data_IF_352188070025
#
_entry.id   IF_352188070025
#
_cell.length_a   1.000
_cell.length_b   1.000
_cell.length_c   1.000
_cell.angle_alpha   90.00
_cell.angle_beta   90.00
_cell.angle_gamma   90.00
#
_symmetry.space_group_name_H-M   'P 1'
#
loop_
_entity.id
_entity.type
_entity.pdbx_description
1 polymer ?
#
# COMPACT_ATOMS: atom_id res chain seq x y z
N UNK A 1 30.27 -11.29 2.54
CA UNK A 1 30.99 -11.58 4.01
C UNK A 1 29.83 -11.76 4.43
N UNK A 2 29.50 -12.46 5.65
CA UNK A 2 28.94 -12.32 7.07
C UNK A 2 29.73 -11.91 8.07
N UNK A 3 29.36 -10.63 9.07
CA UNK A 3 30.15 -9.98 10.19
C UNK A 3 29.46 -11.02 11.32
N UNK A 4 29.65 -11.68 12.24
CA UNK A 4 29.61 -12.06 13.37
C UNK A 4 29.74 -11.07 14.44
N UNK A 5 29.15 -11.48 15.67
CA UNK A 5 29.03 -10.65 16.77
C UNK A 5 30.23 -10.55 17.58
N UNK A 6 30.71 -11.42 17.06
CA UNK A 6 32.56 -11.77 17.99
C UNK A 6 33.65 -11.09 17.22
N UNK A 7 33.11 -10.40 16.48
CA UNK A 7 33.62 -8.99 15.38
C UNK A 7 34.73 -9.96 14.64
N UNK A 8 34.18 -11.79 14.29
CA UNK A 8 34.82 -12.33 13.01
C UNK A 8 33.95 -11.76 11.84
N UNK A 9 35.01 -11.89 10.78
CA UNK A 9 34.42 -11.94 9.64
C UNK A 9 34.31 -13.58 8.15
N UNK A 10 33.32 -13.99 7.94
CA UNK A 10 33.76 -15.12 7.04
C UNK A 10 32.97 -14.98 5.64
N UNK A 11 33.84 -15.35 4.22
CA UNK A 11 33.42 -15.37 3.34
C UNK A 11 32.28 -16.58 3.20
N UNK A 12 31.06 -16.67 3.14
CA UNK A 12 29.81 -17.15 3.04
C UNK A 12 29.00 -17.44 1.92
N UNK A 13 29.78 -16.74 0.40
CA UNK A 13 29.63 -17.05 -1.08
C UNK A 13 28.73 -18.19 -1.08
N UNK A 14 29.75 -19.39 -0.83
CA UNK A 14 29.11 -20.60 -1.24
C UNK A 14 28.19 -21.53 -0.42
N UNK A 15 27.62 -20.88 1.11
CA UNK A 15 26.45 -20.93 1.39
C UNK A 15 24.76 -19.66 1.58
N UNK A 16 25.39 -19.00 0.30
CA UNK A 16 24.74 -17.98 0.16
C UNK A 16 23.39 -18.60 -1.15
N UNK A 17 22.32 -18.12 -0.72
CA UNK A 17 21.12 -18.52 -1.89
C UNK A 17 21.26 -17.17 -2.44
N UNK A 18 21.36 -17.33 -3.89
CA UNK A 18 21.08 -15.92 -5.10
C UNK A 18 19.79 -16.13 -5.52
N UNK A 19 19.16 -15.07 -5.96
CA UNK A 19 17.96 -14.75 -6.51
C UNK A 19 17.82 -13.78 -7.44
N UNK A 20 17.52 -13.94 -8.75
CA UNK A 20 17.02 -12.44 -9.44
C UNK A 20 15.46 -12.39 -9.64
N UNK A 21 14.64 -11.49 -9.16
CA UNK A 21 13.63 -10.99 -9.92
C UNK A 21 12.97 -11.29 -11.40
N UNK A 22 14.30 -11.14 -12.08
CA UNK A 22 14.13 -11.45 -13.18
C UNK A 22 15.23 -11.50 -13.95
N UNK A 23 15.05 -13.49 -14.06
CA UNK A 23 16.32 -13.45 -14.93
C UNK A 23 16.66 -13.09 -16.57
N UNK A 24 15.77 -12.53 -17.41
CA UNK A 24 15.58 -12.22 -18.46
C UNK A 24 16.52 -10.60 -18.47
N UNK A 25 16.26 -9.79 -17.62
CA UNK A 25 17.49 -8.80 -17.26
C UNK A 25 18.51 -9.13 -16.65
N UNK A 26 18.96 -9.53 -15.40
CA UNK A 26 20.05 -10.58 -14.96
C UNK A 26 19.99 -11.42 -14.21
N UNK A 27 20.39 -12.59 -15.20
CA UNK A 27 20.58 -14.02 -14.38
C UNK A 27 21.95 -13.68 -13.21
N UNK A 28 21.37 -14.76 -12.17
CA UNK A 28 22.64 -15.03 -11.24
C UNK A 28 22.74 -16.25 -10.84
N UNK A 29 24.01 -16.79 -10.62
CA UNK A 29 24.23 -18.24 -10.73
C UNK A 29 24.75 -18.67 -9.11
N UNK A 30 24.53 -19.92 -8.93
CA UNK A 30 25.14 -20.33 -7.32
C UNK A 30 26.49 -19.55 -6.93
N UNK A 31 27.01 -19.30 -7.54
CA UNK A 31 28.16 -18.10 -7.06
C UNK A 31 28.25 -17.26 -6.39
N UNK A 32 27.01 -16.45 -7.10
CA UNK A 32 26.62 -15.10 -6.71
C UNK A 32 27.09 -14.04 -8.46
N UNK A 33 27.19 -14.87 -9.03
CA UNK A 33 28.14 -14.14 -10.36
C UNK A 33 26.90 -13.57 -11.19
N UNK A 34 26.99 -12.67 -11.53
CA UNK A 34 25.58 -11.75 -11.97
C UNK A 34 26.23 -11.93 -13.82
N UNK A 35 25.35 -12.51 -14.49
CA UNK A 35 25.25 -11.75 -15.74
C UNK A 35 24.01 -11.06 -16.57
N UNK A 36 24.72 -10.26 -17.55
CA UNK A 36 23.53 -9.56 -18.37
C UNK A 36 22.23 -10.61 -18.84
N UNK A 37 21.24 -10.65 -19.17
CA UNK A 37 20.00 -11.26 -19.81
C UNK A 37 20.24 -10.41 -21.19
N UNK A 38 19.07 -11.25 -22.10
CA UNK A 38 18.47 -10.79 -23.43
C UNK A 38 17.58 -9.53 -23.37
N UNK A 39 17.22 -9.09 -22.16
CA UNK A 39 16.34 -7.60 -22.05
C UNK A 39 16.91 -6.58 -21.49
N UNK A 40 16.70 -5.26 -21.96
CA UNK A 40 16.89 -4.31 -20.92
C UNK A 40 15.86 -4.17 -20.06
N UNK A 41 16.01 -3.70 -18.90
CA UNK A 41 15.41 -3.39 -17.63
C UNK A 41 15.96 -3.32 -16.41
N UNK A 42 15.44 -3.54 -15.18
CA UNK A 42 15.68 -3.32 -14.50
C UNK A 42 15.43 -4.32 -13.34
N UNK A 43 16.11 -4.71 -12.29
CA UNK A 43 16.03 -5.98 -11.58
C UNK A 43 16.66 -6.26 -10.07
N UNK A 44 15.42 -6.35 -8.95
CA UNK A 44 16.62 -6.73 -7.98
C UNK A 44 17.08 -8.20 -7.93
N UNK A 45 18.36 -8.38 -7.32
CA UNK A 45 19.18 -9.34 -6.66
C UNK A 45 19.43 -9.49 -5.64
N UNK A 46 18.45 -10.66 -4.95
CA UNK A 46 18.63 -11.09 -3.83
C UNK A 46 19.86 -11.70 -3.09
N UNK A 47 20.29 -11.53 -2.57
CA UNK A 47 21.46 -12.81 -1.39
C UNK A 47 20.85 -12.93 -0.65
N UNK A 48 20.70 -14.35 0.35
CA UNK A 48 20.14 -14.72 1.18
C UNK A 48 21.26 -15.47 2.14
N UNK A 49 21.68 -15.48 3.30
CA UNK A 49 22.52 -16.04 4.44
C UNK A 49 21.43 -16.51 5.80
N UNK A 50 21.21 -18.06 6.30
CA UNK A 50 20.15 -17.68 6.95
C UNK A 50 19.16 -17.27 7.15
N UNK A 51 18.76 -16.22 8.03
CA UNK A 51 17.95 -14.83 8.06
C UNK A 51 18.20 -13.64 7.55
N UNK A 52 19.19 -13.53 6.91
CA UNK A 52 19.72 -12.25 6.44
C UNK A 52 19.50 -12.28 4.86
N UNK A 53 19.43 -10.82 4.43
CA UNK A 53 18.82 -10.69 3.30
C UNK A 53 19.90 -9.49 2.66
N UNK A 54 20.25 -9.38 1.68
CA UNK A 54 20.70 -8.35 1.00
C UNK A 54 19.97 -7.75 -0.54
N UNK A 55 19.61 -6.91 -0.94
CA UNK A 55 19.46 -6.75 -2.18
C UNK A 55 20.01 -6.05 -2.95
N UNK A 56 20.23 -6.01 -4.21
CA UNK A 56 21.24 -5.15 -4.92
C UNK A 56 20.48 -5.19 -6.31
N UNK A 57 20.03 -3.96 -6.70
CA UNK A 57 19.43 -3.27 -7.83
C UNK A 57 20.47 -2.96 -8.87
N UNK A 58 19.82 -3.82 -10.37
CA UNK A 58 20.52 -4.11 -11.67
C UNK A 58 19.83 -3.18 -12.43
N UNK A 59 20.62 -2.38 -13.16
CA UNK A 59 19.70 -1.50 -14.73
C UNK A 59 20.62 -2.33 -15.65
N UNK A 60 19.98 -2.36 -16.99
CA UNK A 60 20.44 -2.65 -17.92
C UNK A 60 20.04 -1.97 -19.31
N UNK A 61 20.58 -0.75 -19.73
CA UNK A 61 19.85 0.21 -20.21
C UNK A 61 19.47 -0.29 -21.63
N UNK A 62 18.72 0.76 -22.24
CA UNK A 62 18.37 0.26 -23.95
C UNK A 62 19.80 0.53 -24.50
N UNK A 63 20.31 -0.40 -25.51
CA UNK A 63 21.21 -0.10 -26.33
C UNK A 63 22.12 0.69 -27.12
N UNK A 64 20.92 1.64 -27.54
CA UNK A 64 21.12 2.76 -28.28
C UNK A 64 20.84 3.62 -26.87
N UNK A 65 22.51 4.91 -27.16
CA UNK A 65 22.67 5.84 -26.15
C UNK A 65 21.42 7.01 -26.85
N UNK A 66 20.76 7.86 -26.23
CA UNK A 66 19.93 9.08 -26.06
C UNK A 66 21.23 10.29 -26.34
N UNK A 67 20.82 11.16 -27.32
CA UNK A 67 21.18 12.33 -27.36
C UNK A 67 20.92 12.87 -25.89
N UNK A 68 21.71 13.26 -25.44
CA UNK A 68 21.67 14.47 -23.78
C UNK A 68 21.05 15.05 -23.53
N UNK A 69 21.32 16.06 -25.13
CA UNK A 69 20.20 17.24 -25.03
C UNK A 69 18.77 17.13 -25.35
N UNK A 70 18.02 15.51 -25.59
CA UNK A 70 17.35 15.60 -25.49
C UNK A 70 15.91 15.74 -24.62
N UNK A 71 16.75 15.21 -23.42
CA UNK A 71 15.71 15.43 -21.72
C UNK A 71 16.25 17.31 -21.59
N UNK A 72 16.64 18.11 -21.74
CA UNK A 72 17.21 19.49 -21.63
C UNK A 72 15.86 20.17 -21.88
N UNK A 73 15.51 19.64 -23.10
CA UNK A 73 14.39 20.37 -24.50
C UNK A 73 12.90 19.50 -24.25
N UNK A 74 12.65 18.74 -22.79
CA UNK A 74 11.36 18.77 -22.10
C UNK A 74 11.30 19.61 -21.41
N UNK A 75 9.83 19.88 -21.18
CA UNK A 75 8.67 21.01 -20.41
C UNK A 75 8.74 19.94 -19.22
N UNK A 76 8.83 20.62 -18.14
CA UNK A 76 9.25 20.55 -16.73
C UNK A 76 8.17 21.46 -15.66
N UNK A 77 7.45 20.49 -15.27
CA UNK A 77 6.59 21.49 -14.53
C UNK A 77 6.65 21.37 -13.19
N UNK A 78 7.43 20.26 -12.48
CA UNK A 78 7.74 20.16 -11.05
C UNK A 78 9.01 19.11 -10.96
N UNK A 79 9.08 18.77 -9.94
CA UNK A 79 10.19 17.68 -9.24
C UNK A 79 9.38 15.81 -9.58
N UNK A 80 8.15 15.80 -9.97
CA UNK A 80 8.00 14.36 -10.85
C UNK A 80 8.55 14.38 -12.21
N UNK A 81 8.59 15.67 -12.90
CA UNK A 81 9.30 15.54 -13.98
C UNK A 81 10.81 15.47 -14.30
N UNK A 82 11.63 15.93 -13.02
CA UNK A 82 13.00 15.86 -13.03
C UNK A 82 13.19 14.45 -12.46
N UNK A 83 12.55 13.72 -11.31
CA UNK A 83 13.00 12.15 -11.37
C UNK A 83 12.54 11.60 -12.16
N UNK A 84 11.45 11.47 -13.13
CA UNK A 84 11.09 10.55 -14.51
C UNK A 84 12.07 10.38 -15.17
N UNK A 85 12.37 11.95 -15.79
CA UNK A 85 13.38 11.97 -16.83
C UNK A 85 14.79 11.41 -16.27
N UNK A 86 14.99 12.10 -15.34
CA UNK A 86 16.32 11.43 -14.76
C UNK A 86 16.27 9.98 -14.79
N UNK A 87 15.21 9.17 -14.37
CA UNK A 87 15.11 7.62 -14.55
C UNK A 87 15.51 7.04 -16.41
N UNK A 88 14.34 7.84 -17.12
CA UNK A 88 14.06 7.35 -18.30
C UNK A 88 15.46 7.69 -19.36
N UNK A 89 16.19 8.48 -18.56
CA UNK A 89 17.49 9.05 -19.45
C UNK A 89 18.62 7.77 -18.72
N UNK A 90 18.66 7.81 -17.48
CA UNK A 90 19.18 6.58 -17.06
C UNK A 90 19.13 5.04 -17.49
N UNK A 91 17.98 5.07 -17.98
CA UNK A 91 17.26 3.84 -18.77
C UNK A 91 17.65 3.83 -20.17
N UNK A 92 18.09 4.93 -20.74
CA UNK A 92 18.17 5.45 -22.53
C UNK A 92 16.36 4.63 -22.60
N UNK A 93 15.84 5.82 -22.28
CA UNK A 93 14.38 5.54 -22.56
C UNK A 93 13.65 7.04 -23.01
N UNK A 94 13.26 7.03 -24.31
CA UNK A 94 12.39 8.07 -25.12
C UNK A 94 11.17 8.23 -24.23
N UNK A 95 11.05 9.36 -23.51
CA UNK A 95 9.32 9.84 -23.45
C UNK A 95 8.60 10.08 -24.51
N UNK A 96 7.52 9.81 -24.15
CA UNK A 96 6.40 9.43 -24.75
C UNK A 96 6.19 11.13 -25.68
N UNK A 97 5.33 11.33 -26.85
CA UNK A 97 5.06 12.96 -26.71
C UNK A 97 3.62 12.72 -26.09
N UNK A 98 3.29 14.32 -25.59
CA UNK A 98 2.48 14.91 -24.88
C UNK A 98 0.98 14.06 -25.72
N UNK A 99 -0.23 13.37 -24.93
CA UNK A 99 -1.04 13.29 -25.54
C UNK A 99 -2.20 14.07 -26.18
N UNK A 100 -2.79 13.97 -26.64
CA UNK A 100 -4.23 14.97 -27.26
C UNK A 100 -4.93 15.20 -26.41
N UNK A 101 -5.79 16.22 -26.37
CA UNK A 101 -6.73 17.03 -25.71
C UNK A 101 -8.13 16.18 -25.72
N UNK A 102 -8.83 15.41 -26.36
CA UNK A 102 -9.31 14.33 -26.52
C UNK A 102 -8.98 13.13 -25.78
N UNK A 103 -7.67 12.46 -25.34
CA UNK A 103 -7.03 11.68 -24.94
C UNK A 103 -7.15 12.25 -23.61
N UNK A 104 -6.69 13.33 -23.12
CA UNK A 104 -6.25 13.60 -21.77
C UNK A 104 -7.78 13.81 -20.90
N UNK A 105 -8.97 14.41 -21.32
CA UNK A 105 -10.05 14.70 -20.88
C UNK A 105 -10.51 13.13 -21.36
N UNK A 106 -10.52 12.34 -21.94
CA UNK A 106 -11.02 11.08 -21.60
C UNK A 106 -10.63 10.57 -19.94
N UNK A 107 -8.89 10.73 -19.91
CA UNK A 107 -8.39 10.15 -18.78
C UNK A 107 -8.74 10.57 -17.84
N UNK A 108 -8.77 11.94 -17.66
CA UNK A 108 -8.80 12.91 -16.61
C UNK A 108 -10.70 12.58 -16.36
N UNK A 109 -11.77 11.93 -16.48
CA UNK A 109 -12.95 11.80 -16.65
C UNK A 109 -13.17 10.58 -16.04
N UNK A 110 -12.08 9.45 -16.48
CA UNK A 110 -12.37 7.81 -15.72
C UNK A 110 -11.40 8.07 -14.90
N UNK A 111 -10.43 8.38 -14.67
CA UNK A 111 -9.32 8.65 -13.34
C UNK A 111 -9.88 9.42 -12.40
N UNK A 112 -10.72 10.24 -12.50
CA UNK A 112 -10.96 11.22 -11.23
C UNK A 112 -12.59 10.86 -10.96
N UNK A 113 -13.25 10.23 -11.43
CA UNK A 113 -14.68 10.43 -11.79
C UNK A 113 -15.35 9.02 -11.96
N UNK A 114 -14.77 8.14 -12.67
CA UNK A 114 -14.95 6.87 -13.23
C UNK A 114 -16.25 6.85 -14.59
N UNK A 115 -16.43 7.98 -15.13
CA UNK A 115 -17.17 8.00 -16.37
C UNK A 115 -16.64 9.36 -17.64
N UNK A 116 -17.13 8.88 -18.47
CA UNK A 116 -16.87 9.17 -19.43
C UNK A 116 -17.66 10.65 -19.63
N UNK A 117 -16.70 12.08 -20.46
CA UNK A 117 -17.28 12.99 -20.28
C UNK A 117 -18.60 12.60 -21.59
N UNK A 118 -19.55 13.99 -20.92
CA UNK A 118 -20.61 14.00 -22.32
C UNK A 118 -20.44 14.72 -23.47
N UNK A 119 -21.23 14.45 -24.16
CA UNK A 119 -20.65 15.41 -25.32
C UNK A 119 -20.87 16.93 -25.24
N UNK A 120 -21.58 17.56 -24.74
CA UNK A 120 -21.70 18.95 -23.91
C UNK A 120 -19.97 19.39 -23.17
N UNK A 121 -19.61 18.60 -22.80
CA UNK A 121 -18.54 18.47 -21.82
C UNK A 121 -17.54 18.46 -22.89
N UNK A 122 -17.46 17.74 -23.32
CA UNK A 122 -16.25 16.89 -24.61
C UNK A 122 -16.33 18.05 -25.65
N UNK A 123 -17.50 18.81 -26.18
CA UNK A 123 -17.14 20.04 -27.05
C UNK A 123 -16.69 21.74 -26.54
N UNK A 124 -16.95 21.81 -25.37
CA UNK A 124 -16.57 22.60 -24.33
C UNK A 124 -14.91 22.58 -24.24
N UNK A 125 -14.47 21.64 -23.65
CA UNK A 125 -13.41 21.48 -23.92
C UNK A 125 -12.44 21.66 -24.85
N UNK A 126 -12.78 20.74 -25.79
CA UNK A 126 -12.22 20.53 -27.29
C UNK A 126 -12.11 21.96 -27.67
N UNK A 127 -13.03 22.48 -27.66
CA UNK A 127 -13.01 24.16 -28.57
C UNK A 127 -12.61 25.06 -28.09
N UNK A 128 -12.49 25.16 -26.41
CA UNK A 128 -11.67 25.72 -25.61
C UNK A 128 -9.80 25.80 -26.04
N UNK A 129 -9.72 27.53 -25.87
CA UNK A 129 -8.40 27.86 -26.82
C UNK A 129 -7.21 28.03 -25.45
N UNK A 130 -8.02 28.45 -24.17
CA UNK A 130 -7.63 28.26 -23.12
C UNK A 130 -6.08 27.39 -22.73
N UNK A 131 -5.09 28.16 -22.80
CA UNK A 131 -3.77 27.09 -22.23
C UNK A 131 -3.80 26.65 -20.81
N UNK A 132 -4.71 27.01 -19.64
CA UNK A 132 -4.75 26.11 -18.54
C UNK A 132 -6.26 25.48 -18.53
N UNK A 133 -6.62 25.35 -20.09
CA UNK A 133 -7.54 24.26 -19.99
C UNK A 133 -7.98 22.51 -19.38
N UNK A 134 -6.77 22.25 -19.11
CA UNK A 134 -6.31 21.13 -18.47
C UNK A 134 -6.35 21.05 -17.10
N UNK A 135 -5.42 22.05 -16.61
CA UNK A 135 -5.34 21.97 -14.87
C UNK A 135 -7.08 22.60 -14.42
N UNK A 136 -7.40 23.48 -15.20
CA UNK A 136 -8.77 23.77 -14.79
C UNK A 136 -9.98 22.91 -15.04
N UNK A 137 -9.69 21.85 -15.97
CA UNK A 137 -11.01 20.28 -16.13
C UNK A 137 -10.44 19.28 -14.85
N UNK A 138 -9.17 19.79 -14.72
CA UNK A 138 -8.73 18.29 -12.85
C UNK A 138 -9.54 19.19 -11.78
N UNK A 139 -9.37 20.24 -11.65
CA UNK A 139 -9.53 20.87 -10.33
C UNK A 139 -11.31 21.20 -10.76
N UNK A 140 -11.96 21.15 -11.65
CA UNK A 140 -13.47 20.92 -11.93
C UNK A 140 -13.87 19.31 -11.69
N UNK A 141 -13.32 18.45 -11.96
CA UNK A 141 -13.65 16.93 -11.22
C UNK A 141 -13.66 16.77 -10.48
N UNK A 142 -12.58 17.34 -9.64
CA UNK A 142 -12.16 16.83 -8.11
C UNK A 142 -13.42 17.30 -7.39
N UNK A 143 -13.73 18.58 -7.73
CA UNK A 143 -15.21 19.13 -6.80
C UNK A 143 -16.11 18.33 -7.41
N UNK A 144 -16.49 17.06 -7.79
CA UNK A 144 -17.48 16.61 -8.48
C UNK A 144 -17.96 15.76 -7.54
N UNK A 145 -19.04 15.57 -7.12
CA UNK A 145 -20.14 14.56 -6.35
C UNK A 145 -19.78 12.94 -6.73
N UNK A 146 -19.00 13.05 -8.33
CA UNK A 146 -18.71 11.54 -8.48
C UNK A 146 -17.70 10.97 -8.31
N UNK A 147 -16.56 12.11 -8.41
CA UNK A 147 -15.08 11.99 -7.50
C UNK A 147 -15.52 11.29 -5.93
N UNK A 148 -16.10 11.48 -5.10
CA UNK A 148 -16.06 11.04 -3.83
C UNK A 148 -17.01 9.59 -3.90
N UNK A 149 -18.17 9.44 -4.92
CA UNK A 149 -18.78 8.04 -5.57
C UNK A 149 -17.30 7.07 -6.06
N UNK A 150 -16.81 7.54 -6.82
CA UNK A 150 -15.60 6.94 -7.69
C UNK A 150 -14.71 5.88 -7.10
N UNK A 151 -14.20 7.01 -6.14
CA UNK A 151 -12.82 6.78 -4.93
C UNK A 151 -13.52 5.70 -3.83
N UNK A 152 -15.13 5.84 -3.24
CA UNK A 152 -15.14 5.30 -2.37
C UNK A 152 -15.83 3.64 -2.76
N UNK A 153 -16.05 3.50 -3.78
CA UNK A 153 -16.40 2.32 -4.93
C UNK A 153 -14.79 1.71 -4.82
N UNK A 154 -13.89 2.27 -5.44
CA UNK A 154 -12.55 1.52 -5.14
C UNK A 154 -12.36 1.36 -3.81
N UNK A 155 -12.40 2.12 -2.66
CA UNK A 155 -11.95 1.70 -1.25
C UNK A 155 -12.99 0.83 -1.09
N UNK A 156 -14.33 0.52 -1.04
CA UNK A 156 -15.07 -0.54 -1.18
C UNK A 156 -14.46 -1.78 -1.45
N UNK A 157 -14.28 -1.99 -2.63
CA UNK A 157 -13.25 -2.91 -3.48
C UNK A 157 -11.74 -3.32 -2.08
N UNK A 158 -11.55 -2.27 -2.23
CA UNK A 158 -10.38 -2.75 -1.01
C UNK A 158 -10.76 -3.48 0.26
N UNK A 159 -11.95 -2.72 0.79
CA UNK A 159 -11.99 -3.40 2.33
C UNK A 159 -12.96 -4.67 2.37
N UNK A 160 -13.65 -5.03 1.18
CA UNK A 160 -14.48 -5.86 1.19
C UNK A 160 -15.32 -6.67 2.13
N UNK A 161 -16.09 -5.57 2.67
CA UNK A 161 -17.24 -6.58 3.90
C UNK A 161 -17.92 -7.48 3.16
N UNK A 162 -18.18 -8.82 3.74
CA UNK A 162 -18.87 -9.91 3.22
C UNK A 162 -20.22 -9.73 3.72
N UNK A 163 -20.96 -9.57 3.09
CA UNK A 163 -22.51 -9.49 3.45
C UNK A 163 -23.08 -10.72 3.91
N UNK A 164 -22.30 -11.76 3.85
CA UNK A 164 -22.54 -13.23 4.08
C UNK A 164 -22.05 -13.20 5.81
N UNK A 165 -21.45 -12.33 6.05
CA UNK A 165 -20.86 -12.11 7.60
C UNK A 165 -21.47 -10.98 8.11
N UNK A 166 -21.72 -10.30 7.49
CA UNK A 166 -22.13 -9.08 8.70
C UNK A 166 -23.46 -8.44 8.07
N UNK A 167 -24.01 -8.92 7.28
CA UNK A 167 -25.14 -8.74 6.95
C UNK A 167 -25.19 -6.98 6.07
N UNK A 168 -26.50 -7.13 5.21
CA UNK A 168 -26.18 -5.92 3.87
C UNK A 168 -27.10 -4.69 4.93
N UNK A 169 -27.08 -4.72 5.91
CA UNK A 169 -27.64 -3.57 6.59
C UNK A 169 -25.87 -3.04 6.96
N UNK A 170 -25.08 -3.75 7.54
CA UNK A 170 -24.24 -3.47 7.97
C UNK A 170 -23.04 -2.90 7.00
N UNK A 171 -23.45 -3.70 5.35
CA UNK A 171 -22.70 -3.29 4.31
C UNK A 171 -22.99 -2.10 3.99
N UNK A 172 -24.12 -1.56 3.26
CA UNK A 172 -24.44 -0.29 3.62
C UNK A 172 -24.28 0.53 4.14
N UNK A 173 -24.11 0.57 5.52
CA UNK A 173 -24.24 1.76 6.22
C UNK A 173 -22.46 1.84 6.52
N UNK A 174 -21.63 0.91 5.99
CA UNK A 174 -19.98 0.72 6.14
C UNK A 174 -19.60 1.44 4.69
N UNK A 175 -20.56 1.32 3.03
CA UNK A 175 -20.02 2.11 2.24
C UNK A 175 -20.85 3.27 2.24
N UNK A 176 -22.13 3.79 2.98
CA UNK A 176 -22.13 5.18 3.80
C UNK A 176 -21.37 5.70 4.09
N UNK A 177 -20.54 4.91 4.75
CA UNK A 177 -19.29 5.85 5.81
C UNK A 177 -18.35 6.02 4.98
N UNK A 178 -17.82 5.12 4.34
CA UNK A 178 -16.65 5.25 2.93
C UNK A 178 -16.95 6.43 2.43
N UNK A 179 -18.09 6.59 1.77
CA UNK A 179 -18.73 7.54 0.60
C UNK A 179 -18.33 8.71 1.08
N UNK A 180 -19.21 8.73 2.56
CA UNK A 180 -18.74 10.21 3.52
C UNK A 180 -17.67 10.99 3.92
N UNK A 181 -16.87 9.85 4.09
CA UNK A 181 -14.86 9.98 4.13
C UNK A 181 -14.74 11.26 2.90
N UNK A 182 -14.97 10.49 1.62
CA UNK A 182 -14.38 11.23 0.34
C UNK A 182 -15.21 12.16 0.14
N UNK A 183 -16.80 12.76 0.17
CA UNK A 183 -17.60 13.58 0.73
C UNK A 183 -16.88 14.67 1.03
N UNK A 184 -16.73 14.62 2.39
CA UNK A 184 -15.85 15.38 3.47
C UNK A 184 -14.14 15.83 3.50
N UNK A 185 -14.20 14.88 2.56
CA UNK A 185 -12.12 15.08 1.97
C UNK A 185 -11.87 15.00 3.07
N UNK A 186 -11.63 14.19 4.42
CA UNK A 186 -11.26 13.61 5.66
C UNK A 186 -9.61 12.84 5.29
N UNK A 187 -8.73 13.58 5.60
CA UNK A 187 -7.26 13.27 5.88
C UNK A 187 -7.14 11.99 6.06
N UNK A 188 -6.25 11.43 5.01
CA UNK A 188 -5.83 10.15 5.16
C UNK A 188 -5.74 9.23 6.07
N UNK A 189 -4.74 9.86 6.39
CA UNK A 189 -4.26 9.46 8.31
C UNK A 189 -5.79 9.61 9.04
N UNK A 190 -6.60 10.24 8.84
CA UNK A 190 -7.63 10.38 10.11
C UNK A 190 -8.82 9.07 9.30
N UNK A 191 -8.69 8.65 8.05
CA UNK A 191 -10.38 7.83 7.79
C UNK A 191 -8.93 6.35 7.94
N UNK A 192 -7.83 6.44 7.69
CA UNK A 192 -7.28 5.37 8.47
C UNK A 192 -7.28 4.95 10.31
N UNK A 193 -7.37 6.02 10.86
CA UNK A 193 -7.20 5.96 12.38
C UNK A 193 -8.67 5.65 12.95
N UNK A 194 -9.74 6.63 11.91
CA UNK A 194 -11.40 6.24 12.88
C UNK A 194 -11.79 4.74 12.34
N UNK A 195 -11.03 4.11 10.71
CA UNK A 195 -11.46 3.11 10.56
C UNK A 195 -11.01 1.87 12.07
N UNK A 196 -9.75 1.99 12.11
CA UNK A 196 -8.66 1.08 12.47
C UNK A 196 -9.04 1.04 14.40
N UNK A 197 -9.91 2.14 14.92
CA UNK A 197 -9.98 2.44 15.85
C UNK A 197 -11.56 2.84 16.62
N UNK A 198 -12.57 1.81 15.30
CA UNK A 198 -13.77 2.38 15.28
C UNK A 198 -13.96 1.57 16.49
N UNK A 199 -15.44 1.98 17.17
CA UNK A 199 -16.22 1.63 17.92
C UNK A 199 -18.06 1.80 17.93
N UNK A 200 -18.77 0.88 18.75
CA UNK A 200 -20.02 1.32 18.65
C UNK A 200 -20.72 0.16 17.68
N UNK A 201 -22.22 0.85 17.53
CA UNK A 201 -22.75 -0.45 16.68
C UNK A 201 -22.83 -0.15 15.15
N UNK A 202 -22.54 -1.30 14.62
CA UNK A 202 -22.28 -1.77 13.27
C UNK A 202 -23.53 -0.53 12.55
N UNK A 203 -24.70 -0.45 13.38
CA UNK A 203 -25.64 -0.10 12.06
C UNK A 203 -25.67 1.41 12.49
N UNK A 204 -24.95 2.34 13.05
CA UNK A 204 -24.43 3.81 13.19
C UNK A 204 -23.61 4.29 13.08
N UNK A 205 -22.05 2.87 13.46
CA UNK A 205 -21.33 3.35 13.04
C UNK A 205 -20.60 2.92 11.64
N UNK A 206 -20.62 3.18 10.37
CA UNK A 206 -20.24 1.99 9.68
C UNK A 206 -18.82 1.67 9.77
N UNK A 207 -18.17 2.47 10.53
CA UNK A 207 -16.49 1.91 10.25
C UNK A 207 -16.28 0.69 10.72
N UNK A 208 -16.48 0.63 12.46
CA UNK A 208 -17.38 -0.42 12.92
C UNK A 208 -17.31 -2.19 12.10
N UNK A 209 -17.88 -2.06 11.39
CA UNK A 209 -18.10 -2.95 10.54
C UNK A 209 -16.99 -3.97 10.01
N UNK A 210 -15.56 -3.23 10.04
CA UNK A 210 -14.37 -3.72 9.60
C UNK A 210 -14.12 -5.28 10.42
N UNK A 211 -14.46 -4.82 11.86
CA UNK A 211 -14.55 -5.46 13.18
C UNK A 211 -15.53 -6.44 13.09
N UNK A 212 -16.63 -6.46 12.75
CA UNK A 212 -17.83 -7.61 12.02
C UNK A 212 -17.14 -8.54 11.42
N UNK A 213 -16.53 -7.96 10.32
CA UNK A 213 -16.03 -9.19 9.16
C UNK A 213 -15.12 -10.11 9.19
N UNK A 214 -13.90 -9.37 9.88
CA UNK A 214 -12.68 -9.53 10.13
C UNK A 214 -12.53 -9.66 12.01
N UNK A 215 -13.26 -10.94 12.37
CA UNK A 215 -13.30 -11.26 13.71
C UNK A 215 -12.44 -12.02 14.33
N UNK A 216 -11.11 -12.17 14.33
CA UNK A 216 -9.84 -12.31 14.84
C UNK A 216 -8.95 -11.70 14.54
N UNK A 217 -7.91 -11.40 15.67
CA UNK A 217 -6.35 -10.57 15.62
C UNK A 217 -5.95 -10.64 14.20
N UNK A 218 -6.05 -11.81 13.89
CA UNK A 218 -4.87 -12.50 13.16
C UNK A 218 -5.34 -12.33 11.50
N UNK A 219 -7.04 -11.82 11.49
CA UNK A 219 -7.36 -11.40 10.01
C UNK A 219 -7.31 -10.02 9.68
N UNK A 220 -7.36 -9.11 11.19
CA UNK A 220 -7.31 -7.79 10.68
C UNK A 220 -6.08 -7.10 11.04
N UNK A 221 -4.80 -8.32 11.57
CA UNK A 221 -3.73 -7.49 11.42
C UNK A 221 -3.25 -8.02 10.16
N UNK A 222 -3.55 -8.87 9.43
CA UNK A 222 -3.11 -9.26 8.00
C UNK A 222 -3.79 -8.37 6.73
N UNK A 223 -5.08 -7.84 6.86
CA UNK A 223 -5.63 -7.04 6.07
C UNK A 223 -4.79 -5.31 6.50
N UNK A 224 -4.48 -5.17 8.14
CA UNK A 224 -4.26 -3.89 7.67
C UNK A 224 -2.82 -3.71 7.57
N UNK A 225 -2.00 -4.63 7.76
CA UNK A 225 -0.54 -4.26 7.61
C UNK A 225 -0.43 -4.67 5.90
N UNK A 226 -1.28 -5.18 5.33
CA UNK A 226 -1.47 -5.28 3.73
C UNK A 226 -1.60 -4.20 3.33
N UNK A 227 -2.69 -3.63 3.45
CA UNK A 227 -3.74 -2.64 3.09
C UNK A 227 -2.87 -1.25 3.39
N UNK A 228 -2.81 -0.68 4.69
CA UNK A 228 -2.09 0.25 4.73
C UNK A 228 -0.53 0.04 5.05
N UNK A 229 0.14 -0.42 5.17
CA UNK A 229 1.32 -0.55 5.71
C UNK A 229 2.16 -1.01 3.92
N UNK A 230 1.29 -1.70 3.21
CA UNK A 230 1.76 -2.71 2.48
C UNK A 230 3.12 -3.76 2.72
N UNK A 231 2.98 -4.44 3.63
CA UNK A 231 3.52 -5.74 4.37
C UNK A 231 2.95 -6.75 4.54
N UNK A 232 3.08 -7.60 3.45
CA UNK A 232 2.18 -8.93 3.61
C UNK A 232 2.66 -10.05 4.72
N UNK A 233 1.88 -9.93 5.56
CA UNK A 233 2.47 -10.41 6.73
C UNK A 233 1.96 -12.02 7.05
N UNK A 234 0.87 -12.45 6.30
CA UNK A 234 0.33 -13.49 5.92
C UNK A 234 1.22 -14.81 6.17
N UNK A 235 2.51 -14.95 5.39
CA UNK A 235 2.98 -15.86 5.52
C UNK A 235 3.97 -16.30 6.58
N UNK A 236 3.89 -15.24 7.52
CA UNK A 236 4.84 -15.12 9.06
C UNK A 236 3.80 -15.66 10.62
N UNK A 237 2.23 -15.82 9.46
CA UNK A 237 1.22 -16.50 10.34
C UNK A 237 1.56 -17.96 10.56
N UNK A 238 2.71 -18.57 9.87
CA UNK A 238 2.70 -20.13 10.42
C UNK A 238 4.13 -20.17 10.14
N UNK A 239 4.73 -19.21 9.66
CA UNK A 239 6.78 -19.75 9.94
C UNK A 239 7.20 -18.47 9.48
N UNK A 240 8.56 -18.19 9.88
CA UNK A 240 9.34 -17.38 9.32
C UNK A 240 8.98 -16.66 8.05
N UNK A 241 8.77 -15.29 8.08
CA UNK A 241 8.15 -15.00 6.29
C UNK A 241 9.48 -15.44 5.06
N UNK A 242 9.57 -15.40 4.57
CA UNK A 242 10.47 -16.64 3.29
C UNK A 242 11.30 -15.51 2.27
N UNK A 243 10.66 -14.34 2.34
CA UNK A 243 11.74 -13.55 1.55
C UNK A 243 11.63 -12.02 2.09
N UNK A 244 11.49 -11.76 3.91
CA UNK A 244 11.64 -10.48 4.79
C UNK A 244 11.88 -11.06 6.44
N UNK A 245 12.44 -10.06 6.91
CA UNK A 245 12.81 -10.19 8.38
C UNK A 245 11.83 -10.70 8.96
N UNK A 246 10.37 -10.88 8.69
CA UNK A 246 9.42 -10.77 9.60
C UNK A 246 8.89 -11.97 10.18
N UNK A 247 9.61 -12.22 11.19
CA UNK A 247 9.23 -13.70 12.38
C UNK A 247 7.59 -14.09 12.41
N UNK A 248 6.99 -15.38 12.95
CA UNK A 248 6.35 -15.47 13.85
C UNK A 248 5.56 -14.59 14.93
N UNK A 249 6.55 -14.54 15.75
CA UNK A 249 6.81 -13.59 16.73
C UNK A 249 6.06 -12.04 16.25
N UNK A 250 6.94 -12.23 15.39
CA UNK A 250 6.29 -10.20 14.80
C UNK A 250 4.88 -9.82 14.26
N UNK A 251 4.54 -11.15 13.70
CA UNK A 251 3.06 -11.04 13.34
C UNK A 251 2.09 -11.48 14.32
N UNK A 252 2.44 -12.44 15.62
CA UNK A 252 1.45 -12.26 16.56
C UNK A 252 1.69 -10.69 17.42
N UNK A 253 2.41 -10.32 17.73
CA UNK A 253 2.82 -9.14 18.47
C UNK A 253 2.01 -8.11 17.51
N UNK A 254 2.29 -8.04 16.33
CA UNK A 254 1.18 -6.85 15.54
C UNK A 254 -0.63 -7.68 15.79
N UNK A 255 -0.37 -8.43 15.26
CA UNK A 255 -2.19 -9.00 15.96
C UNK A 255 -2.22 -8.70 17.48
N UNK A 256 -1.53 -8.92 18.31
CA UNK A 256 -1.77 -8.05 19.46
C UNK A 256 -2.54 -6.79 19.86
N UNK A 257 -2.56 -5.97 18.95
CA UNK A 257 -2.65 -4.72 18.95
C UNK A 257 -4.27 -4.88 18.69
N UNK A 258 -5.36 -6.04 18.58
CA UNK A 258 -6.43 -6.23 17.88
C UNK A 258 -7.00 -6.92 19.03
N UNK A 259 -6.45 -7.48 20.38
CA UNK A 259 -6.36 -8.66 20.73
C UNK A 259 -8.09 -8.05 21.92
N UNK A 260 -8.09 -7.08 22.19
CA UNK A 260 -8.93 -6.19 23.56
C UNK A 260 -10.57 -5.89 22.28
N UNK A 261 -10.45 -6.31 21.03
CA UNK A 261 -11.18 -6.05 20.13
C UNK A 261 -12.34 -6.81 20.50
N UNK A 262 -13.64 -6.71 21.44
CA UNK A 262 -14.97 -7.37 21.83
C UNK A 262 -16.11 -6.71 20.96
N UNK A 263 -17.24 -7.77 21.06
CA UNK A 263 -18.29 -7.57 20.29
C UNK A 263 -19.53 -8.47 21.25
N UNK A 264 -20.66 -7.21 21.12
CA UNK A 264 -22.21 -7.41 22.27
C UNK A 264 -23.51 -7.65 20.72
N UNK A 265 -23.76 -8.05 20.98
CA UNK A 265 -25.02 -8.01 20.33
C UNK A 265 -25.57 -9.65 20.07
N UNK A 266 -26.90 -9.52 19.17
CA UNK A 266 -27.59 -11.26 18.79
C UNK A 266 -26.67 -11.72 17.78
N UNK A 267 -25.99 -10.56 17.27
CA UNK A 267 -25.09 -11.64 15.85
C UNK A 267 -25.58 -13.00 15.48
N UNK A 268 -26.51 -12.98 15.51
CA UNK A 268 -27.55 -14.03 14.38
C UNK A 268 -27.74 -13.64 13.16
N UNK A 269 -26.83 -13.85 12.74
CA UNK A 269 -27.01 -14.66 11.29
C UNK A 269 -26.91 -14.61 10.18
N UNK A 270 -26.08 -14.72 8.87
CA UNK A 270 -26.31 -13.83 7.83
C UNK A 270 -27.56 -15.12 6.81
N UNK A 271 -27.88 -14.71 5.71
CA UNK A 271 -27.52 -13.41 5.45
C UNK A 271 -28.47 -12.35 5.49
N UNK A 272 -29.97 -12.61 6.20
CA UNK A 272 -31.00 -11.98 5.74
C UNK A 272 -31.37 -10.80 6.53
N UNK A 273 -30.69 -10.93 8.32
CA UNK A 273 -31.20 -9.72 9.38
C UNK A 273 -30.20 -9.82 10.10
N UNK A 274 -28.79 -10.00 9.45
CA UNK A 274 -28.17 -9.52 10.69
C UNK A 274 -28.05 -8.53 12.05
N UNK A 275 -28.41 -9.02 12.74
CA UNK A 275 -28.30 -8.63 13.90
C UNK A 275 -27.69 -7.68 14.68
N UNK A 276 -28.01 -6.41 15.28
CA UNK A 276 -27.77 -5.03 15.79
C UNK A 276 -26.02 -5.55 16.34
N UNK A 277 -24.69 -6.00 15.69
CA UNK A 277 -23.55 -5.62 16.53
C UNK A 277 -22.59 -4.31 17.56
N UNK A 278 -22.28 -4.40 18.59
CA UNK A 278 -21.77 -3.09 18.94
C UNK A 278 -20.38 -3.49 19.09
N UNK A 279 -19.78 -3.03 18.68
CA UNK A 279 -17.70 -3.26 19.15
C UNK A 279 -17.57 -2.63 19.64
N UNK A 280 -16.25 -3.07 20.90
CA UNK A 280 -15.80 -2.60 21.95
C UNK A 280 -14.39 -2.83 22.36
N UNK A 281 -13.77 -1.91 22.87
CA UNK A 281 -12.53 -2.26 23.80
C UNK A 281 -12.75 -2.75 25.10
N UNK A 282 -12.05 -4.11 24.94
CA UNK A 282 -12.58 -5.01 26.58
C UNK A 282 -11.31 -4.79 27.25
N UNK A 283 -11.32 -5.02 28.63
CA UNK A 283 -10.22 -4.76 29.13
C UNK A 283 -9.57 -6.31 29.13
N UNK A 284 -9.63 -7.27 28.70
CA UNK A 284 -9.75 -8.61 28.41
C UNK A 284 -9.07 -8.81 27.06
N UNK A 285 -8.28 -9.67 26.87
CA UNK A 285 -7.98 -10.12 25.46
C UNK A 285 -6.50 -10.35 25.16
N UNK A 286 -5.57 -11.18 25.03
CA UNK A 286 -4.51 -11.54 24.66
C UNK A 286 -4.64 -12.11 23.45
N UNK A 287 -2.83 -12.15 22.60
CA UNK A 287 -2.38 -12.79 21.56
C UNK A 287 -1.37 -13.91 22.50
N UNK A 288 -1.54 -15.10 22.12
CA UNK A 288 -0.72 -15.97 22.50
C UNK A 288 0.23 -16.64 21.48
N UNK A 289 1.37 -16.85 21.35
CA UNK A 289 2.20 -17.51 20.22
C UNK A 289 1.97 -18.53 20.17
N UNK A 290 1.40 -19.52 18.67
CA UNK A 290 1.23 -20.49 18.27
C UNK A 290 1.81 -21.92 18.63
N UNK A 291 3.39 -21.58 18.79
CA UNK A 291 4.18 -22.75 19.24
C UNK A 291 4.74 -22.79 20.98
N UNK A 292 4.51 -21.50 21.28
CA UNK A 292 5.15 -21.07 22.75
C UNK A 292 4.30 -21.29 23.65
N UNK A 293 2.90 -20.80 23.50
CA UNK A 293 1.96 -20.72 24.54
C UNK A 293 2.05 -19.32 24.97
N UNK A 294 3.36 -18.35 24.94
CA UNK A 294 3.69 -17.14 25.67
C UNK A 294 2.62 -16.14 24.92
N UNK A 295 2.49 -15.47 26.02
CA UNK A 295 1.25 -14.20 25.60
C UNK A 295 2.45 -13.11 25.29
N UNK A 296 1.89 -12.50 24.11
CA UNK A 296 2.85 -11.77 23.09
C UNK A 296 2.14 -9.82 23.72
N UNK A 297 2.79 -8.85 23.91
CA UNK A 297 2.59 -8.01 23.66
C UNK A 297 2.36 -7.08 22.79
N UNK A 298 1.63 -6.38 22.52
CA UNK A 298 1.37 -5.08 21.53
C UNK A 298 2.36 -4.81 20.73
N UNK A 299 3.36 -5.22 19.66
CA UNK A 299 4.52 -4.81 19.08
C UNK A 299 4.26 -4.19 17.72
N UNK A 300 4.88 -3.02 17.27
CA UNK A 300 5.10 -2.51 15.80
C UNK A 300 6.14 -3.01 15.00
N UNK A 301 5.73 -3.38 13.96
CA UNK A 301 6.82 -4.38 12.73
C UNK A 301 8.23 -3.39 12.95
N UNK A 302 8.19 -1.99 13.12
CA UNK A 302 10.02 -1.55 12.75
C UNK A 302 9.50 -0.10 13.53
N UNK A 303 10.86 -0.25 14.10
CA UNK A 303 10.81 1.30 15.04
C UNK A 303 10.49 1.33 16.63
N UNK A 304 10.68 2.56 17.23
CA UNK A 304 10.37 2.44 18.60
C UNK A 304 9.22 2.75 18.81
N UNK A 305 8.31 2.30 20.12
CA UNK A 305 6.86 2.56 19.74
C UNK A 305 7.03 2.78 21.49
N UNK A 306 5.89 3.68 21.62
CA UNK A 306 5.05 4.12 22.75
C UNK A 306 4.64 3.29 23.90
N UNK A 307 5.20 2.48 24.97
CA UNK A 307 4.22 1.81 25.89
C UNK A 307 2.94 2.25 26.02
N UNK A 308 2.14 1.15 26.00
CA UNK A 308 0.57 0.85 26.42
C UNK A 308 0.36 1.20 27.71
N UNK A 309 0.30 2.54 28.43
CA UNK A 309 -0.37 2.40 29.45
C UNK A 309 -1.64 2.40 30.17
N UNK A 310 -1.55 2.00 30.94
CA UNK A 310 -3.20 1.31 31.58
C UNK A 310 -4.09 0.81 30.62
N UNK A 311 -5.20 1.21 30.70
CA UNK A 311 -6.45 1.09 30.00
C UNK A 311 -6.57 1.51 28.30
N UNK A 312 -5.65 2.07 27.98
CA UNK A 312 -5.56 2.45 26.65
C UNK A 312 -6.07 1.31 25.52
N UNK A 313 -6.77 1.81 24.68
CA UNK A 313 -6.89 0.75 23.71
C UNK A 313 -5.90 0.68 22.50
N UNK A 314 -5.68 -0.28 22.93
CA UNK A 314 -4.17 -0.70 21.88
C UNK A 314 -4.27 -0.03 20.14
N UNK A 315 -5.19 -0.09 19.86
CA UNK A 315 -5.41 0.18 18.37
C UNK A 315 -5.04 1.97 17.95
N UNK A 316 -5.55 2.80 19.04
CA UNK A 316 -5.15 4.29 19.38
C UNK A 316 -3.69 4.10 19.06
N UNK A 317 -2.80 3.78 19.83
CA UNK A 317 -1.05 3.74 20.06
C UNK A 317 -0.73 3.00 18.60
N UNK A 318 -1.59 2.17 17.98
CA UNK A 318 -1.19 1.18 16.52
C UNK A 318 -1.71 2.65 15.44
N UNK A 319 -2.19 3.37 15.86
CA UNK A 319 -3.01 4.57 14.66
C UNK A 319 -1.92 5.43 15.01
N UNK A 320 -1.95 5.82 16.07
CA UNK A 320 -0.20 6.82 16.29
C UNK A 320 0.89 6.41 15.76
N UNK A 321 1.07 5.25 15.60
CA UNK A 321 2.26 4.79 14.97
C UNK A 321 2.24 4.62 13.19
N UNK A 322 1.10 4.35 13.24
CA UNK A 322 1.05 4.05 11.45
C UNK A 322 0.90 5.64 10.78
N UNK A 323 0.48 6.59 11.71
CA UNK A 323 0.04 7.75 11.02
C UNK A 323 1.43 9.04 11.17
N UNK A 324 2.44 8.24 12.02
CA UNK A 324 3.59 8.90 12.75
C UNK A 324 4.63 9.16 10.92
N UNK A 325 5.18 10.45 11.01
CA UNK A 325 6.17 10.61 10.01
C UNK A 325 7.03 10.42 9.80
N UNK A 326 7.47 9.31 10.88
CA UNK A 326 8.86 8.84 10.91
C UNK A 326 8.47 6.98 10.46
N UNK A 327 6.93 7.16 9.77
CA UNK A 327 6.45 5.46 9.07
C UNK A 327 6.38 5.78 7.81
N UNK A 328 7.64 5.96 7.35
CA UNK A 328 7.16 5.72 5.56
C UNK A 328 6.65 5.00 4.81
N UNK A 329 6.07 3.71 5.13
CA UNK A 329 5.60 2.67 5.03
C UNK A 329 4.01 2.71 4.48
N UNK A 330 3.44 3.85 5.83
CA UNK A 330 2.22 4.45 5.74
C UNK A 330 1.93 5.15 4.55
N UNK A 331 2.54 6.20 4.62
CA UNK A 331 2.39 6.83 3.02
C UNK A 331 3.00 6.37 1.75
N UNK A 332 3.86 5.62 1.72
CA UNK A 332 4.57 4.88 0.26
C UNK A 332 3.61 4.11 -0.11
N UNK A 333 2.84 3.25 0.58
CA UNK A 333 1.77 2.19 0.14
C UNK A 333 0.69 2.98 -1.08
N UNK A 334 0.46 4.24 0.03
CA UNK A 334 -0.86 4.77 -0.45
C UNK A 334 -0.50 5.84 -1.99
N UNK A 335 0.77 6.30 -1.69
CA UNK A 335 1.26 6.78 -2.54
C UNK A 335 1.35 6.12 -4.29
N UNK A 336 1.73 4.95 -3.76
CA UNK A 336 1.93 3.81 -5.21
C UNK A 336 0.77 3.12 -5.28
N UNK A 337 -0.25 3.37 -4.68
CA UNK A 337 -1.65 3.23 -5.19
C UNK A 337 -1.95 3.70 -6.41
N UNK A 338 -2.09 5.34 -5.55
CA UNK A 338 -2.46 6.60 -6.72
C UNK A 338 -1.74 6.51 -7.78
N UNK A 339 -0.38 6.44 -7.80
CA UNK A 339 0.41 6.11 -8.61
C UNK A 339 0.02 5.37 -9.45
N UNK A 340 -0.28 4.10 -9.51
CA UNK A 340 -0.68 2.97 -10.00
C UNK A 340 -2.12 2.88 -10.59
N UNK A 341 -2.89 3.37 -10.33
CA UNK A 341 -3.90 3.93 -10.46
C UNK A 341 -4.11 4.97 -11.89
N UNK A 342 -3.61 6.42 -11.82
CA UNK A 342 -3.60 6.92 -12.53
C UNK A 342 -2.38 6.50 -13.76
N UNK A 343 -0.96 6.03 -13.34
CA UNK A 343 -0.62 5.60 -14.06
C UNK A 343 -0.19 4.29 -14.95
N UNK A 344 -1.20 3.46 -14.67
CA UNK A 344 -1.35 2.40 -14.87
C UNK A 344 -0.64 1.17 -14.85
N UNK A 345 0.15 1.34 -13.88
CA UNK A 345 1.37 0.49 -13.20
C UNK A 345 2.06 1.35 -11.65
N UNK A 346 2.51 0.73 -10.64
CA UNK A 346 2.84 0.82 -9.30
C UNK A 346 4.10 0.92 -9.24
N UNK A 347 4.84 2.21 -8.89
CA UNK A 347 6.62 2.24 -8.79
C UNK A 347 6.68 0.83 -8.33
N UNK A 348 6.35 0.18 -7.55
CA UNK A 348 6.46 -1.29 -6.30
C UNK A 348 5.15 -2.00 -7.10
N UNK A 349 5.48 -3.30 -7.69
CA UNK A 349 4.45 -4.03 -8.27
C UNK A 349 4.39 -5.06 -7.34
N UNK A 350 3.37 -6.17 -6.97
CA UNK A 350 1.74 -5.52 -6.72
C UNK A 350 2.12 -4.56 -5.94
N UNK A 351 0.79 -3.50 -5.88
CA UNK A 351 0.65 -2.02 -5.41
C UNK A 351 1.22 -2.13 -3.64
N UNK A 352 0.92 -3.47 -2.93
CA UNK A 352 1.02 -4.04 -1.36
C UNK A 352 1.56 -4.80 -1.25
N UNK A 353 3.08 -4.89 -2.07
CA UNK A 353 4.35 -5.31 -1.23
C UNK A 353 5.57 -4.76 -1.56
N UNK A 354 5.61 -4.04 -0.77
CA UNK A 354 6.77 -3.09 -0.40
C UNK A 354 7.25 -3.58 0.65
N UNK A 355 8.85 -4.32 0.13
CA UNK A 355 9.53 -5.08 0.51
C UNK A 355 10.61 -4.83 0.27
N UNK A 356 12.05 -5.02 1.01
CA UNK A 356 13.35 -5.02 0.38
C UNK A 356 13.73 -5.25 -0.74
N UNK A 357 13.42 -6.81 -1.23
CA UNK A 357 13.50 -7.64 -2.48
C UNK A 357 12.73 -7.60 -3.29
N UNK A 358 11.88 -6.07 -2.44
CA UNK A 358 10.91 -5.83 -4.23
C UNK A 358 11.16 -4.25 -4.19
N UNK A 359 12.34 -3.50 -4.46
CA UNK A 359 12.29 -2.38 -4.32
C UNK A 359 11.80 -1.48 -5.51
N UNK A 360 11.60 -0.76 -5.41
CA UNK A 360 10.35 0.61 -6.01
C UNK A 360 11.40 0.70 -7.17
N UNK A 361 10.76 0.93 -8.52
CA UNK A 361 11.28 1.43 -9.77
C UNK A 361 12.32 2.43 -9.69
N UNK A 362 11.05 3.51 -8.76
CA UNK A 362 11.87 4.94 -8.80
C UNK A 362 11.77 5.34 -7.61
N UNK A 363 12.87 4.86 -6.83
CA UNK A 363 12.54 5.31 -4.74
C UNK A 363 12.81 6.33 -4.86
N UNK A 364 13.61 7.27 -5.47
CA UNK A 364 13.45 8.80 -5.32
C UNK A 364 12.37 9.20 -5.86
N UNK A 365 11.62 9.00 -6.59
CA UNK A 365 10.09 9.31 -7.09
C UNK A 365 9.31 9.23 -6.06
N UNK A 366 9.66 7.95 -5.53
CA UNK A 366 8.32 7.36 -4.10
C UNK A 366 8.48 8.44 -3.01
N UNK A 367 9.39 8.25 -2.68
CA UNK A 367 10.22 9.31 -1.61
C UNK A 367 9.87 10.95 -1.28
N UNK A 368 9.77 11.20 -2.79
CA UNK A 368 9.46 12.55 -2.93
C UNK A 368 7.99 13.11 -2.88
N UNK A 369 6.95 11.88 -3.23
CA UNK A 369 5.27 11.50 -3.08
C UNK A 369 5.15 11.81 -1.99
N UNK A 370 6.12 10.20 -0.84
CA UNK A 370 5.11 10.47 0.21
C UNK A 370 5.85 11.13 1.37
#
# INVERSE_FOLDING_TARGET
IAHYSDGSSRDVTAMTTYLSNDPAVVAVDASGRMKAGSLPGETALMARYMNHICVANVVIPQSEPLPGQLFDQLPRTGFIDDLVYAKLQKMSIEPSAPISDALFMRRAHLDLIGRLPTSQEARRFIDSTDAGKRAALVDSLLMRGEYADHWASYWADLLRPNPYRVGIKAVLNYDNWIRQQFREDVPYDRFVRDLITAKGSTWHNGAATLFRDRRSPDEVATMVSQLFLGVRLECAKCHHHPFERWSQTDFYQFAAYFSKVARKGTGLSPPISGGEEVVYSSSRGDVKHPLTGETLAPTPLFGDHSPIEGEADPRSVLADWMTSHENDYFAKVQVNRVWATLMGRGLVEPVDDLRSTNPPTNPELLDALA
#
